data_IF_238342168923
#
_entry.id   IF_238342168923
#
_cell.length_a   1.000
_cell.length_b   1.000
_cell.length_c   1.000
_cell.angle_alpha   90.00
_cell.angle_beta   90.00
_cell.angle_gamma   90.00
#
_symmetry.space_group_name_H-M   'P 1'
#
loop_
_entity.id
_entity.type
_entity.pdbx_description
1 polymer ?
#
# COMPACT_ATOMS: atom_id res chain seq x y z
N UNK A 1 -15.33 -19.10 12.53
CA UNK A 1 -14.34 -18.53 11.56
C UNK A 1 -15.33 -18.13 10.40
N UNK A 2 -15.50 -16.39 10.33
CA UNK A 2 -15.98 -15.85 9.17
C UNK A 2 -16.03 -16.36 7.74
N UNK A 3 -16.27 -16.41 6.95
CA UNK A 3 -15.54 -16.54 5.61
C UNK A 3 -15.04 -15.49 5.00
N UNK A 4 -13.94 -15.48 4.27
CA UNK A 4 -13.01 -14.64 3.69
C UNK A 4 -13.65 -14.04 2.45
N UNK A 5 -13.76 -12.95 2.01
CA UNK A 5 -14.33 -12.11 1.19
C UNK A 5 -12.49 -11.85 0.41
N UNK A 6 -13.04 -12.30 -1.17
CA UNK A 6 -11.93 -11.47 -1.90
C UNK A 6 -12.53 -10.25 -2.87
N UNK A 7 -12.59 -9.37 -2.54
CA UNK A 7 -12.99 -8.23 -3.48
C UNK A 7 -12.30 -6.98 -4.29
N UNK A 8 -12.28 -6.93 -5.74
CA UNK A 8 -11.89 -6.64 -6.54
C UNK A 8 -12.87 -5.54 -7.03
N UNK A 9 -12.49 -4.05 -7.21
CA UNK A 9 -12.86 -3.73 -7.84
C UNK A 9 -13.10 -3.11 -9.76
N UNK A 10 -12.68 -2.03 -9.78
CA UNK A 10 -13.34 -1.66 -11.59
C UNK A 10 -12.38 -0.13 -11.80
N UNK A 11 -12.76 0.07 -13.17
CA UNK A 11 -11.81 1.86 -13.26
C UNK A 11 -12.03 2.92 -12.85
N UNK A 12 -13.46 2.79 -11.89
CA UNK A 12 -13.95 4.19 -10.79
C UNK A 12 -13.74 3.95 -9.74
N UNK A 13 -13.60 5.05 -9.35
CA UNK A 13 -13.17 4.89 -7.67
C UNK A 13 -14.76 4.13 -6.59
N UNK A 14 -14.57 3.37 -5.64
CA UNK A 14 -14.89 2.29 -5.55
C UNK A 14 -14.56 2.51 -4.01
N UNK A 15 -15.66 1.67 -3.40
CA UNK A 15 -16.06 1.64 -1.92
C UNK A 15 -15.97 0.27 -1.71
N UNK A 16 -14.59 -0.32 -1.23
CA UNK A 16 -14.80 -1.71 -1.04
C UNK A 16 -14.87 -2.29 0.51
N UNK A 17 -15.75 -2.78 1.08
CA UNK A 17 -15.69 -2.93 2.65
C UNK A 17 -15.80 -4.51 2.72
N UNK A 18 -14.62 -5.24 3.81
CA UNK A 18 -14.41 -6.63 3.61
C UNK A 18 -15.97 -6.18 5.40
N UNK A 19 -15.46 -7.80 5.98
CA UNK A 19 -16.18 -8.35 7.14
C UNK A 19 -15.24 -8.85 8.32
N UNK A 20 -15.18 -9.73 8.83
CA UNK A 20 -14.20 -10.14 10.36
C UNK A 20 -13.63 -11.54 10.16
N UNK A 21 -13.38 -11.81 8.58
CA UNK A 21 -12.52 -12.91 8.33
C UNK A 21 -11.42 -12.12 7.45
N UNK A 22 -9.87 -12.62 7.78
CA UNK A 22 -9.00 -12.46 6.99
C UNK A 22 -9.32 -12.01 5.20
N UNK A 23 -9.75 -10.52 5.18
CA UNK A 23 -9.88 -10.28 3.50
C UNK A 23 -8.83 -10.01 2.41
N UNK A 24 -8.99 -10.47 1.32
CA UNK A 24 -8.66 -9.96 0.03
C UNK A 24 -9.38 -8.16 -0.80
N UNK A 25 -8.63 -7.45 -0.43
CA UNK A 25 -9.55 -6.13 -0.97
C UNK A 25 -8.16 -5.70 -2.41
N UNK A 26 -9.11 -5.50 -3.78
CA UNK A 26 -8.47 -4.80 -4.47
C UNK A 26 -9.27 -3.46 -5.04
N UNK A 27 -8.84 -2.92 -5.35
CA UNK A 27 -9.37 -1.55 -5.23
C UNK A 27 -9.59 -0.92 -6.81
N UNK A 28 -8.78 -2.02 -7.86
CA UNK A 28 -8.60 -1.66 -9.12
C UNK A 28 -7.83 -0.40 -9.72
N UNK A 29 -8.27 0.75 -10.37
CA UNK A 29 -7.71 1.97 -10.73
C UNK A 29 -9.20 3.06 -10.24
N UNK A 30 -8.21 3.61 -10.52
CA UNK A 30 -9.36 5.05 -9.29
C UNK A 30 -8.75 5.22 -8.16
N UNK A 31 -9.81 6.05 -7.51
CA UNK A 31 -8.97 6.75 -6.14
C UNK A 31 -10.19 5.86 -5.26
N UNK A 32 -9.95 4.94 -4.66
CA UNK A 32 -10.75 3.59 -4.09
C UNK A 32 -10.53 3.63 -2.34
N UNK A 33 -12.14 3.40 -1.67
CA UNK A 33 -12.04 3.58 -0.36
C UNK A 33 -11.78 2.33 0.03
N UNK A 34 -10.68 1.86 1.10
CA UNK A 34 -10.74 0.35 1.70
C UNK A 34 -10.95 0.26 2.38
N UNK A 35 -11.58 -0.67 3.11
CA UNK A 35 -12.03 -0.99 4.53
C UNK A 35 -11.96 -2.37 4.96
N UNK A 36 -10.81 -3.21 5.50
CA UNK A 36 -10.56 -4.66 5.86
C UNK A 36 -11.79 -5.03 6.90
N UNK A 37 -12.20 -3.88 8.26
CA UNK A 37 -13.22 -3.97 9.30
C UNK A 37 -11.71 -4.97 10.13
N UNK A 38 -11.98 -6.70 10.02
CA UNK A 38 -11.48 -7.04 11.07
C UNK A 38 -10.88 -8.58 10.71
N UNK A 39 -9.60 -8.92 11.58
CA UNK A 39 -9.10 -10.40 11.30
C UNK A 39 -7.81 -9.75 10.21
N UNK A 40 -7.20 -10.00 9.66
CA UNK A 40 -5.78 -9.88 9.52
C UNK A 40 -6.03 -9.30 7.52
N UNK A 41 -6.22 -8.73 7.11
CA UNK A 41 -6.58 -8.32 5.98
C UNK A 41 -5.22 -7.91 4.79
N UNK A 42 -5.47 -7.90 3.48
CA UNK A 42 -4.45 -7.79 2.43
C UNK A 42 -5.49 -6.71 1.71
N UNK A 43 -4.44 -5.65 1.51
CA UNK A 43 -4.83 -4.68 0.31
C UNK A 43 -4.03 -4.43 -1.03
N UNK A 44 -4.23 -4.69 -2.00
CA UNK A 44 -3.46 -5.54 -3.09
C UNK A 44 -3.90 -3.96 -3.78
N UNK A 45 -2.31 -3.91 -4.86
CA UNK A 45 -2.42 -2.33 -5.86
C UNK A 45 -1.61 -3.37 -6.97
N UNK A 46 -2.45 -3.59 -7.67
CA UNK A 46 -1.82 -4.57 -9.34
C UNK A 46 -2.11 -3.39 -9.86
N UNK A 47 -2.86 -2.06 -10.51
CA UNK A 47 -2.80 -1.34 -11.33
C UNK A 47 -1.81 -0.44 -11.63
N UNK A 48 -1.96 0.32 -12.88
CA UNK A 48 -0.89 1.43 -13.16
C UNK A 48 -1.20 2.75 -11.73
N UNK A 49 0.03 3.01 -11.68
CA UNK A 49 0.44 4.28 -10.69
C UNK A 49 0.00 5.88 -11.20
N UNK A 50 -0.41 6.74 -10.85
CA UNK A 50 -0.87 7.91 -11.18
C UNK A 50 -2.16 8.12 -11.99
N UNK A 51 -2.13 9.39 -12.48
CA UNK A 51 -3.55 9.52 -12.82
C UNK A 51 -4.73 10.10 -11.85
N UNK A 52 -4.79 10.24 -10.07
CA UNK A 52 -5.17 10.14 -9.60
C UNK A 52 -5.60 8.77 -8.88
N UNK A 53 -5.24 7.74 -9.11
CA UNK A 53 -5.29 6.27 -8.50
C UNK A 53 -4.61 6.11 -7.33
N UNK A 54 -4.82 6.97 -6.34
CA UNK A 54 -4.66 6.53 -4.94
C UNK A 54 -5.51 6.30 -4.25
N UNK A 55 -5.37 5.59 -3.60
CA UNK A 55 -6.44 4.19 -2.45
C UNK A 55 -6.60 5.36 -1.14
N UNK A 56 -7.34 4.87 -0.09
CA UNK A 56 -7.29 5.21 1.21
C UNK A 56 -7.81 3.46 1.63
N UNK A 57 -7.00 3.35 2.53
CA UNK A 57 -6.96 2.53 3.19
C UNK A 57 -7.75 2.88 4.77
N UNK A 58 -8.77 2.69 5.06
CA UNK A 58 -9.67 3.27 6.08
C UNK A 58 -9.37 2.82 7.35
N UNK A 59 -9.21 1.69 7.59
CA UNK A 59 -8.54 0.96 9.21
C UNK A 59 -7.52 0.25 8.77
N UNK A 60 -6.54 0.06 8.24
CA UNK A 60 -5.37 -0.55 8.10
C UNK A 60 -4.67 -1.00 9.88
N UNK A 61 -4.65 -1.91 10.11
CA UNK A 61 -3.88 -2.03 11.36
C UNK A 61 -3.07 -2.96 11.40
N UNK A 62 -2.33 -3.17 12.84
CA UNK A 62 -1.16 -4.26 12.49
C UNK A 62 -1.89 -5.97 12.17
N UNK A 63 -0.98 -7.03 11.34
CA UNK A 63 -1.37 -7.96 11.25
C UNK A 63 -2.15 -8.09 9.81
N UNK A 64 -2.31 -6.61 9.17
CA UNK A 64 -2.91 -6.39 7.76
C UNK A 64 -1.39 -6.28 7.12
N UNK A 65 -1.88 -6.73 5.65
CA UNK A 65 -0.59 -6.83 4.47
C UNK A 65 -0.84 -5.69 3.41
N UNK A 66 0.22 -5.27 2.82
CA UNK A 66 -0.18 -4.09 1.65
C UNK A 66 0.81 -5.49 1.14
N UNK A 67 0.37 -5.55 0.03
CA UNK A 67 0.49 -6.61 -1.24
C UNK A 67 0.68 -5.59 -2.59
N UNK A 68 2.15 -5.55 -3.06
CA UNK A 68 1.90 -5.15 -4.20
C UNK A 68 2.64 -5.69 -5.28
N UNK A 69 2.40 -5.54 -6.65
CA UNK A 69 2.27 -6.20 -7.82
C UNK A 69 3.47 -5.79 -8.21
N UNK A 70 4.71 -7.23 -8.03
CA UNK A 70 6.24 -7.17 -8.80
C UNK A 70 6.24 -6.28 -10.16
N UNK A 71 4.46 -6.54 -11.10
CA UNK A 71 4.89 -6.08 -12.44
C UNK A 71 4.72 -4.42 -12.31
N UNK A 72 4.00 -3.51 -11.31
CA UNK A 72 4.02 -2.72 -11.34
C UNK A 72 5.08 -1.82 -10.46
N UNK A 73 5.43 -2.48 -9.57
CA UNK A 73 6.27 -2.07 -8.59
C UNK A 73 8.00 -2.48 -8.70
N UNK A 74 8.23 -2.19 -10.33
CA UNK A 74 9.09 -2.74 -10.74
C UNK A 74 11.07 -2.47 -10.29
N UNK A 75 11.21 -1.78 -9.11
CA UNK A 75 12.31 -1.31 -8.38
C UNK A 75 12.52 -2.53 -7.35
N UNK A 76 11.27 -3.27 -6.66
CA UNK A 76 11.18 -4.40 -6.03
C UNK A 76 11.01 -5.75 -5.93
N UNK A 77 12.41 -6.25 -5.57
CA UNK A 77 12.03 -8.35 -5.59
C UNK A 77 10.97 -8.53 -5.27
N UNK A 78 10.58 -9.69 -5.96
CA UNK A 78 9.35 -10.61 -5.26
C UNK A 78 9.38 -11.00 -3.84
N UNK A 79 8.88 -10.88 -3.14
CA UNK A 79 8.31 -11.65 -1.69
C UNK A 79 8.83 -10.44 -0.65
N UNK A 80 8.87 -10.97 0.72
CA UNK A 80 9.30 -10.09 1.56
C UNK A 80 10.22 -8.21 1.00
N UNK A 81 9.72 -7.43 1.50
CA UNK A 81 10.42 -6.27 1.22
C UNK A 81 11.43 -5.67 2.04
N UNK A 82 12.39 -5.65 1.40
CA UNK A 82 13.92 -5.27 1.88
C UNK A 82 13.66 -4.37 2.56
N UNK A 83 13.94 -4.03 4.30
CA UNK A 83 13.81 -3.22 5.07
C UNK A 83 14.92 -1.88 4.52
N UNK A 84 15.90 -2.44 3.67
CA UNK A 84 16.66 -0.92 2.74
C UNK A 84 15.37 -0.47 1.88
N UNK A 85 14.62 -0.94 1.27
CA UNK A 85 13.50 -0.41 0.38
C UNK A 85 12.88 0.53 0.63
N UNK A 86 12.60 0.42 2.49
CA UNK A 86 11.83 1.10 2.42
C UNK A 86 12.18 2.20 4.22
N UNK A 87 11.48 3.80 3.87
CA UNK A 87 11.51 4.93 4.52
C UNK A 87 10.19 5.40 4.81
N UNK A 88 10.34 5.41 6.80
CA UNK A 88 9.13 6.67 7.06
C UNK A 88 9.79 7.80 7.28
N UNK A 89 9.55 8.76 6.24
CA UNK A 89 10.14 10.43 5.83
C UNK A 89 9.32 11.35 7.18
N UNK A 90 8.14 10.54 7.34
CA UNK A 90 7.02 11.77 8.74
C UNK A 90 7.88 11.26 10.06
N UNK A 91 8.57 10.22 10.24
CA UNK A 91 9.54 10.20 11.60
C UNK A 91 10.83 10.60 11.08
N UNK A 92 11.16 11.16 10.45
CA UNK A 92 12.33 12.15 10.43
C UNK A 92 12.92 11.41 9.93
N UNK A 93 12.95 10.41 8.74
CA UNK A 93 13.63 9.64 7.72
C UNK A 93 14.54 10.59 6.80
N UNK A 94 15.42 9.88 6.26
CA UNK A 94 15.98 11.07 4.97
C UNK A 94 16.33 9.42 3.97
N UNK A 95 15.71 10.02 2.39
CA UNK A 95 15.54 9.24 1.56
C UNK A 95 17.13 8.69 1.65
N UNK A 96 17.37 7.32 0.90
CA UNK A 96 18.95 6.80 0.24
C UNK A 96 18.06 5.99 -1.07
N UNK A 97 19.13 6.19 -1.51
CA UNK A 97 19.39 5.57 -3.13
C UNK A 97 18.27 3.76 -3.13
N UNK A 98 18.13 3.00 -2.14
CA UNK A 98 17.64 2.11 -2.12
C UNK A 98 16.10 2.38 -2.18
N UNK A 99 15.76 3.34 -1.18
CA UNK A 99 14.51 3.72 -0.29
C UNK A 99 13.65 3.74 -1.73
N UNK A 100 12.27 2.54 -1.96
CA UNK A 100 11.89 2.40 -3.24
C UNK A 100 9.81 2.67 -2.66
N UNK A 101 9.91 2.37 -1.10
CA UNK A 101 8.64 2.62 -0.37
C UNK A 101 8.64 3.84 0.51
N UNK A 102 7.77 4.54 0.25
CA UNK A 102 8.25 6.36 1.17
C UNK A 102 6.87 6.49 1.63
N UNK A 103 6.95 6.01 2.94
CA UNK A 103 5.86 6.32 3.78
C UNK A 103 5.83 7.58 4.90
N UNK A 104 4.77 8.57 4.58
CA UNK A 104 5.23 9.57 5.71
C UNK A 104 3.93 9.32 6.87
N UNK A 105 4.05 9.06 8.10
CA UNK A 105 3.59 8.90 9.19
C UNK A 105 2.72 10.18 9.16
N UNK A 106 3.01 11.31 9.32
CA UNK A 106 2.63 12.56 9.48
C UNK A 106 1.27 12.40 8.86
N UNK A 107 1.45 12.29 7.73
CA UNK A 107 0.11 12.39 6.79
C UNK A 107 -0.15 11.60 6.53
N UNK A 108 -0.07 9.85 6.77
CA UNK A 108 -0.24 8.65 6.23
C UNK A 108 0.12 8.19 4.56
N UNK A 109 0.38 8.80 3.81
CA UNK A 109 1.36 9.18 2.48
C UNK A 109 1.54 7.75 1.74
N UNK A 110 1.54 6.97 1.51
CA UNK A 110 2.35 5.99 1.18
C UNK A 110 2.79 6.18 -0.48
N UNK A 111 4.22 6.19 -0.93
CA UNK A 111 4.33 6.47 -2.48
C UNK A 111 5.24 5.29 -2.88
N UNK A 112 5.25 4.80 -4.25
CA UNK A 112 6.43 4.31 -5.22
C UNK A 112 7.61 5.19 -5.64
N UNK A 113 8.70 5.37 -5.48
CA UNK A 113 10.05 5.63 -6.26
C UNK A 113 10.87 4.71 -6.90
N UNK A 114 10.70 5.18 -8.14
CA UNK A 114 10.97 3.70 -9.13
C UNK A 114 12.73 4.09 -8.81
N UNK A 115 13.01 5.46 -8.73
CA UNK A 115 14.82 5.65 -8.61
C UNK A 115 15.04 6.29 -7.29
N UNK A 116 14.94 5.95 -6.38
CA UNK A 116 15.07 5.95 -5.28
C UNK A 116 14.86 7.45 -5.13
N UNK A 117 16.57 7.86 -4.20
CA UNK A 117 16.84 9.66 -3.98
C UNK A 117 17.41 9.60 -5.38
N UNK A 118 16.70 9.56 -6.56
CA UNK A 118 16.99 9.92 -7.88
C UNK A 118 16.11 11.08 -8.07
N UNK A 119 16.09 11.33 -9.81
CA UNK A 119 15.46 12.45 -9.92
C UNK A 119 13.86 12.83 -10.03
N UNK A 120 13.46 11.48 -10.35
CA UNK A 120 12.17 11.36 -10.56
C UNK A 120 11.49 11.69 -9.77
N UNK A 121 10.11 12.11 -9.39
CA UNK A 121 9.07 11.76 -8.28
C UNK A 121 8.61 10.46 -7.84
N UNK A 122 8.55 10.57 -6.71
CA UNK A 122 8.11 9.32 -5.93
C UNK A 122 6.63 9.36 -6.24
N UNK A 123 5.68 8.69 -6.70
CA UNK A 123 4.19 8.12 -7.48
C UNK A 123 3.43 7.98 -6.08
N UNK A 124 2.77 8.52 -5.47
CA UNK A 124 1.41 8.83 -4.61
C UNK A 124 0.68 7.45 -4.84
N UNK A 125 0.82 6.19 -4.40
CA UNK A 125 -0.67 5.52 -4.54
C UNK A 125 -1.24 4.99 -3.60
N UNK A 126 -1.37 5.43 -2.08
CA UNK A 126 -2.47 5.38 -1.13
C UNK A 126 -2.01 5.69 -0.44
N UNK A 127 -3.39 6.34 0.79
CA UNK A 127 -3.26 6.93 2.09
C UNK A 127 -3.84 5.71 3.19
N UNK A 128 -2.62 5.55 4.24
CA UNK A 128 -3.16 4.66 5.53
C UNK A 128 -3.69 6.14 6.55
N UNK A 129 -4.97 5.97 5.95
CA UNK A 129 -5.94 6.97 7.43
C UNK A 129 -5.96 7.07 8.66
N UNK A 130 -5.41 5.78 9.12
CA UNK A 130 -5.21 4.99 10.73
C UNK A 130 -3.72 5.76 11.04
N UNK A 131 -2.89 6.19 10.31
CA UNK A 131 -1.32 6.72 10.15
C UNK A 131 -0.58 5.65 10.96
N UNK A 132 -1.19 4.46 11.32
CA UNK A 132 -0.53 3.36 12.38
C UNK A 132 1.21 3.49 11.97
N UNK A 133 2.15 3.26 12.92
CA UNK A 133 3.14 2.76 12.06
C UNK A 133 3.48 1.64 11.65
N UNK A 134 3.86 1.75 10.00
CA UNK A 134 4.73 0.80 9.27
C UNK A 134 5.95 0.32 9.35
N UNK A 135 6.22 -0.93 8.78
CA UNK A 135 7.70 -1.07 8.98
C UNK A 135 7.62 -1.93 7.19
N UNK A 136 8.81 -2.11 6.84
CA UNK A 136 8.91 -3.41 5.21
C UNK A 136 8.39 -5.11 5.92
N UNK A 137 7.58 -5.20 7.06
CA UNK A 137 7.07 -6.73 7.27
C UNK A 137 6.02 -6.23 6.95
N UNK A 138 5.47 -4.74 6.52
CA UNK A 138 3.65 -4.92 6.49
C UNK A 138 3.55 -5.18 4.83
N UNK A 139 4.75 -5.51 3.60
CA UNK A 139 4.70 -5.58 2.54
C UNK A 139 4.84 -6.50 2.09
N UNK A 140 4.15 -7.29 1.16
CA UNK A 140 4.30 -8.16 0.45
C UNK A 140 4.63 -8.07 -1.50
N UNK A 141 5.60 -8.36 -1.98
CA UNK A 141 5.46 -8.20 -3.36
C UNK A 141 5.28 -9.17 -3.71
N UNK A 142 4.06 -9.50 -5.34
CA UNK A 142 3.72 -10.40 -5.79
C UNK A 142 3.22 -10.45 -7.20
#
# INVERSE_FOLDING_TARGET
TKGNFDLTGNEFGNRLVGNNGANLLNGGAGADLLVGRGGHDTFAFSTALGNGNVDTLADFAAGDTIRLSASIFTALSAGELDGAAFKDIGAGGKLDADDHIVYDSTTGALSYDADGAGKAAALRFAVVNTKVPLTADDFLIA
#
